data_IF_506671995047
#
_entry.id   IF_506671995047
#
_cell.length_a   1.000
_cell.length_b   1.000
_cell.length_c   1.000
_cell.angle_alpha   90.00
_cell.angle_beta   90.00
_cell.angle_gamma   90.00
#
_symmetry.space_group_name_H-M   'P 1'
#
loop_
_entity.id
_entity.type
_entity.pdbx_description
1 polymer ?
#
# COMPACT_ATOMS: atom_id res chain seq x y z
N UNK A 1 0.54 -5.80 -13.58
CA UNK A 1 0.92 -6.58 -12.22
C UNK A 1 0.39 -5.30 -11.25
N UNK A 2 0.34 -5.21 -9.81
CA UNK A 2 -0.26 -4.79 -9.31
C UNK A 2 0.13 -4.22 -8.19
N UNK A 3 0.93 -3.09 -7.66
CA UNK A 3 1.17 -2.55 -6.35
C UNK A 3 0.49 -1.91 -5.43
N UNK A 4 0.80 -2.85 -4.09
CA UNK A 4 -0.18 -2.23 -2.81
C UNK A 4 0.34 -0.51 -2.51
N UNK A 5 -0.72 -0.33 -2.20
CA UNK A 5 0.13 1.47 -1.55
C UNK A 5 -1.47 1.46 -0.73
N UNK A 6 -0.80 1.97 0.60
CA UNK A 6 -1.86 2.37 1.80
C UNK A 6 -1.34 3.59 2.63
N UNK A 7 -2.47 4.36 2.32
CA UNK A 7 -2.17 5.92 2.72
C UNK A 7 -2.77 5.72 4.41
N UNK A 8 -2.25 6.19 5.28
CA UNK A 8 -1.69 5.80 6.72
C UNK A 8 -1.54 7.57 7.64
N UNK A 9 -2.61 8.15 8.22
CA UNK A 9 -2.80 9.40 9.19
C UNK A 9 -2.74 9.24 10.23
N UNK A 10 -1.99 10.18 11.42
CA UNK A 10 -2.12 9.75 12.76
C UNK A 10 -3.25 10.26 13.36
N UNK A 11 -3.52 9.47 13.96
CA UNK A 11 -4.76 9.42 15.09
C UNK A 11 -4.84 10.32 15.59
N UNK A 12 -5.67 11.32 15.57
CA UNK A 12 -5.96 12.79 16.41
C UNK A 12 -5.77 14.23 15.63
N UNK A 13 -4.48 13.83 14.70
CA UNK A 13 -4.14 14.87 13.59
C UNK A 13 -4.21 14.29 11.76
N UNK A 14 -5.32 14.93 11.22
CA UNK A 14 -5.09 14.49 9.75
C UNK A 14 -3.86 14.77 9.01
N UNK A 15 -3.08 15.59 9.34
CA UNK A 15 -2.55 16.79 8.73
C UNK A 15 -0.47 16.23 8.83
N UNK A 16 -0.52 14.68 9.58
CA UNK A 16 0.47 13.97 8.84
C UNK A 16 0.22 12.33 8.55
N UNK A 17 0.70 12.76 7.50
CA UNK A 17 0.22 11.28 6.83
C UNK A 17 1.24 11.02 5.41
N UNK A 18 1.17 9.28 6.00
CA UNK A 18 1.97 8.64 4.70
C UNK A 18 1.97 7.71 3.59
N UNK A 19 2.47 7.45 2.50
CA UNK A 19 2.17 6.70 1.81
C UNK A 19 3.09 4.94 2.14
N UNK A 20 2.66 3.84 2.60
CA UNK A 20 2.81 3.21 2.61
C UNK A 20 3.19 2.51 1.48
N UNK A 21 4.30 1.64 1.12
CA UNK A 21 4.35 0.84 -0.57
C UNK A 21 4.74 -0.59 0.14
N UNK A 22 4.18 -1.79 -0.33
CA UNK A 22 4.07 -2.91 0.02
C UNK A 22 5.19 -3.07 -0.39
N UNK A 23 6.52 -3.78 -0.16
CA UNK A 23 7.47 -4.35 -0.63
C UNK A 23 7.83 -5.87 -1.24
N UNK A 24 6.99 -6.88 -1.05
CA UNK A 24 6.48 -8.12 -0.94
C UNK A 24 5.96 -7.98 -2.57
N UNK A 25 5.56 -7.19 -3.38
CA UNK A 25 4.38 -7.14 -4.53
C UNK A 25 5.93 -7.24 -5.25
N UNK A 26 5.43 -7.18 -6.54
CA UNK A 26 3.93 -6.41 -7.08
C UNK A 26 3.24 -7.85 -7.14
N UNK A 27 1.77 -7.83 -7.29
CA UNK A 27 0.58 -8.88 -7.42
C UNK A 27 0.14 -9.01 -8.95
N UNK A 28 -0.17 -10.18 -9.05
CA UNK A 28 -0.65 -10.38 -10.37
C UNK A 28 -2.05 -9.84 -10.64
N UNK A 29 -3.03 -10.00 -9.77
CA UNK A 29 -4.32 -9.50 -9.50
C UNK A 29 -4.49 -8.30 -8.71
N UNK A 30 -5.88 -7.65 -8.97
CA UNK A 30 -6.20 -5.99 -8.19
C UNK A 30 -6.28 -7.23 -6.89
N UNK A 31 -7.77 -8.51 -6.80
CA UNK A 31 -7.94 -9.00 -5.56
C UNK A 31 -6.45 -9.02 -4.77
N UNK A 32 -5.66 -9.59 -5.32
CA UNK A 32 -4.32 -9.96 -4.17
C UNK A 32 -3.74 -8.95 -4.07
N UNK A 33 -3.63 -7.87 -4.29
CA UNK A 33 -3.12 -6.23 -3.83
C UNK A 33 -4.06 -6.18 -3.34
N UNK A 34 -5.43 -5.46 -3.33
CA UNK A 34 -6.38 -5.46 -2.53
C UNK A 34 -6.44 -6.17 -0.82
N UNK A 35 -6.14 -7.54 -0.56
CA UNK A 35 -6.38 -8.64 -0.15
C UNK A 35 -4.98 -8.07 1.42
N UNK A 36 -3.57 -7.87 0.37
CA UNK A 36 -2.54 -7.17 0.93
C UNK A 36 -2.73 -6.07 1.64
N UNK A 37 -3.25 -5.25 0.79
CA UNK A 37 -3.85 -3.50 1.53
C UNK A 37 -4.18 -3.96 3.06
N UNK A 38 -5.38 -4.92 2.90
CA UNK A 38 -6.25 -5.23 4.31
C UNK A 38 -5.39 -5.69 5.46
N UNK A 39 -4.43 -6.73 4.71
CA UNK A 39 -3.49 -7.51 5.82
C UNK A 39 -2.72 -6.34 6.42
N UNK A 40 -2.10 -5.38 5.81
CA UNK A 40 -1.27 -4.30 6.10
C UNK A 40 -2.08 -3.28 6.96
N UNK A 41 -3.30 -2.91 6.77
CA UNK A 41 -4.34 -2.08 7.74
C UNK A 41 -4.18 -2.86 8.95
N UNK A 42 -4.83 -4.15 9.01
CA UNK A 42 -5.01 -5.03 10.22
C UNK A 42 -3.64 -5.11 11.17
N UNK A 43 -2.32 -4.96 10.52
CA UNK A 43 -1.16 -5.22 11.29
C UNK A 43 -0.89 -3.76 11.52
N UNK A 44 -1.37 -2.74 11.32
CA UNK A 44 -0.84 -1.61 11.16
C UNK A 44 -0.35 -1.00 12.63
N UNK A 45 -1.71 -1.11 13.68
CA UNK A 45 -1.84 -0.82 15.19
C UNK A 45 -0.12 -1.54 16.04
N UNK A 46 0.05 -2.57 15.36
CA UNK A 46 1.57 -2.54 15.39
C UNK A 46 2.81 -2.54 15.66
N UNK A 47 2.51 -1.58 14.22
CA UNK A 47 4.07 -1.11 13.65
C UNK A 47 3.59 0.55 14.50
N UNK A 48 2.73 1.36 14.04
CA UNK A 48 2.12 2.14 13.89
C UNK A 48 1.48 2.68 14.87
N UNK A 49 0.90 2.29 16.48
CA UNK A 49 -0.23 2.45 17.05
C UNK A 49 -1.09 3.97 17.28
N UNK A 50 -0.22 4.40 16.41
CA UNK A 50 -0.72 6.06 16.59
C UNK A 50 -1.25 6.60 15.52
N UNK A 51 -0.99 5.70 14.05
CA UNK A 51 -1.21 5.82 13.33
C UNK A 51 -2.73 4.76 12.90
N UNK A 52 -3.12 5.59 11.77
CA UNK A 52 -5.05 4.63 10.99
C UNK A 52 -4.60 4.36 9.41
N UNK A 53 -5.11 3.58 8.87
CA UNK A 53 -5.09 2.87 7.28
C UNK A 53 -6.61 4.31 7.12
N UNK A 54 -5.87 4.78 5.98
CA UNK A 54 -7.05 5.85 5.52
C UNK A 54 -7.53 5.64 4.22
N UNK A 55 -6.93 4.56 3.33
CA UNK A 55 -7.06 4.36 1.93
C UNK A 55 -6.20 3.49 1.61
N UNK A 56 -6.88 2.39 0.92
CA UNK A 56 -5.90 1.71 -0.39
C UNK A 56 -5.81 2.01 -1.38
N UNK A 57 -4.63 1.57 -2.48
CA UNK A 57 -4.87 1.63 -3.80
C UNK A 57 -3.92 0.98 -4.13
N UNK A 58 -4.47 -0.24 -5.29
CA UNK A 58 -3.88 -0.87 -6.30
C UNK A 58 -3.72 -0.30 -7.26
N UNK A 59 -2.31 0.29 -7.35
CA UNK A 59 -1.68 0.76 -8.87
C UNK A 59 -1.23 -0.26 -9.84
N UNK A 60 -2.03 -0.38 -10.76
CA UNK A 60 -1.18 -1.29 -11.80
C UNK A 60 0.20 -0.79 -12.73
N UNK A 61 1.04 -1.60 -12.68
CA UNK A 61 2.29 -1.72 -13.16
C UNK A 61 2.79 -2.12 -14.51
N UNK A 62 3.10 -1.81 -15.45
CA UNK A 62 3.36 -2.07 -16.55
C UNK A 62 4.76 -2.80 -16.99
N UNK A 63 4.93 -4.18 -16.52
CA UNK A 63 6.14 -4.67 -17.28
C UNK A 63 6.99 -4.12 -18.12
N UNK A 64 6.52 -4.02 -19.00
CA UNK A 64 7.56 -3.85 -20.11
C UNK A 64 7.97 -2.17 -20.27
N UNK A 65 7.94 -1.49 -19.54
CA UNK A 65 8.59 -0.09 -19.03
C UNK A 65 9.67 -0.29 -18.46
N UNK A 66 9.76 -1.28 -17.54
CA UNK A 66 11.34 -1.44 -16.54
C UNK A 66 12.11 -1.92 -18.05
N UNK A 67 11.98 -3.18 -18.72
CA UNK A 67 12.72 -3.70 -19.80
C UNK A 67 13.29 -2.72 -20.78
N UNK A 68 12.36 -1.40 -21.18
CA UNK A 68 12.16 -0.90 -21.99
C UNK A 68 13.89 0.17 -21.46
N UNK A 69 13.95 0.54 -20.03
CA UNK A 69 14.69 1.90 -19.65
C UNK A 69 15.75 1.07 -19.77
N UNK A 70 15.99 0.08 -19.74
CA UNK A 70 17.26 -1.34 -19.29
C UNK A 70 18.14 -1.45 -20.32
#
# INVERSE_FOLDING_TARGET
MFETLVLVCMIGTSNICHTLADLEGPYKTKQECLSRAYEIAADLPAYMPNFQAMKYKCVEIKDDEDKVRT
#
